data_IF_496111539516
#
_entry.id   IF_496111539516
#
_cell.length_a   1.000
_cell.length_b   1.000
_cell.length_c   1.000
_cell.angle_alpha   90.00
_cell.angle_beta   90.00
_cell.angle_gamma   90.00
#
_symmetry.space_group_name_H-M   'P 1'
#
loop_
_entity.id
_entity.type
_entity.pdbx_description
1 polymer ?
#
# COMPACT_ATOMS: atom_id res chain seq x y z
N UNK A 1 -25.15 9.17 -5.49
CA UNK A 1 -24.05 9.66 -5.04
C UNK A 1 -23.12 8.95 -6.68
N UNK A 2 -21.82 10.06 -6.85
CA UNK A 2 -21.07 9.90 -8.00
C UNK A 2 -19.82 8.60 -7.99
N UNK A 3 -20.36 7.68 -8.82
CA UNK A 3 -19.75 6.74 -9.12
C UNK A 3 -18.21 6.96 -9.31
N UNK A 4 -17.32 6.17 -8.25
CA UNK A 4 -15.76 6.73 -8.59
C UNK A 4 -14.94 5.76 -9.69
N UNK A 5 -14.21 6.51 -10.29
CA UNK A 5 -13.37 5.23 -11.14
C UNK A 5 -12.41 5.05 -10.58
N UNK A 6 -11.75 3.88 -10.86
CA UNK A 6 -10.97 2.85 -10.41
C UNK A 6 -9.41 3.96 -9.60
N UNK A 7 -9.07 4.59 -10.86
CA UNK A 7 -8.01 5.65 -10.64
C UNK A 7 -8.62 6.74 -9.31
N UNK A 8 -10.05 7.20 -9.38
CA UNK A 8 -10.12 7.82 -8.34
C UNK A 8 -10.09 7.35 -7.03
N UNK A 9 -10.44 5.99 -6.80
CA UNK A 9 -10.62 4.93 -5.39
C UNK A 9 -8.94 4.54 -5.22
N UNK A 10 -8.33 5.00 -6.40
CA UNK A 10 -6.65 5.09 -6.22
C UNK A 10 -6.00 6.13 -5.52
N UNK A 11 -6.62 6.75 -5.82
CA UNK A 11 -6.19 8.50 -5.63
C UNK A 11 -6.87 8.45 -4.12
N UNK A 12 -8.15 8.03 -3.47
CA UNK A 12 -8.78 8.42 -2.26
C UNK A 12 -7.74 7.37 -1.30
N UNK A 13 -7.31 6.07 -1.91
CA UNK A 13 -6.71 5.71 -0.67
C UNK A 13 -5.37 5.82 -0.33
N UNK A 14 -4.26 6.60 -1.35
CA UNK A 14 -3.84 7.57 -1.13
C UNK A 14 -3.51 8.77 -0.51
N UNK A 15 -4.32 9.40 -0.07
CA UNK A 15 -4.74 10.65 0.68
C UNK A 15 -5.22 10.06 1.65
N UNK A 16 -5.74 8.72 1.99
CA UNK A 16 -6.01 8.35 3.51
C UNK A 16 -4.75 7.89 3.98
N UNK A 17 -3.67 6.95 3.64
CA UNK A 17 -2.36 6.87 3.88
C UNK A 17 -1.67 8.24 3.96
N UNK A 18 -1.84 9.34 3.23
CA UNK A 18 -1.35 10.41 3.71
C UNK A 18 -1.29 10.82 4.99
N UNK A 19 -3.11 11.34 5.10
CA UNK A 19 -3.69 11.65 6.48
C UNK A 19 -2.94 10.90 7.51
N UNK A 20 -3.19 9.46 7.87
CA UNK A 20 -2.96 8.69 8.77
C UNK A 20 -1.38 8.88 8.81
N UNK A 21 -0.47 8.69 7.93
CA UNK A 21 0.72 8.77 8.21
C UNK A 21 1.21 9.90 8.60
N UNK A 22 0.43 11.41 8.49
CA UNK A 22 0.84 12.61 8.93
C UNK A 22 0.21 12.94 10.49
N UNK A 23 -0.71 12.18 10.91
CA UNK A 23 -1.37 12.18 12.24
C UNK A 23 -0.34 11.34 13.21
N UNK A 24 0.01 10.51 12.50
CA UNK A 24 0.87 9.54 13.26
C UNK A 24 2.55 10.27 13.36
N UNK A 25 2.76 10.49 12.56
CA UNK A 25 3.93 11.89 12.58
C UNK A 25 3.71 12.91 13.91
N UNK A 26 2.52 13.14 13.98
CA UNK A 26 2.08 14.56 14.60
C UNK A 26 1.74 13.84 16.02
N UNK A 27 1.76 12.80 16.61
CA UNK A 27 1.54 12.35 17.54
C UNK A 27 2.55 11.91 18.02
N UNK A 28 3.88 11.19 17.00
CA UNK A 28 4.98 10.62 17.46
C UNK A 28 5.80 11.89 18.29
N UNK A 29 5.95 12.99 17.12
CA UNK A 29 6.60 14.54 17.74
C UNK A 29 5.79 14.74 19.21
N UNK A 30 4.69 15.05 18.50
CA UNK A 30 3.66 15.50 20.54
C UNK A 30 4.67 14.82 21.72
N UNK A 31 4.43 13.58 21.41
CA UNK A 31 5.27 12.56 22.51
C UNK A 31 6.66 12.31 22.61
N UNK A 32 7.10 12.79 21.90
CA UNK A 32 8.74 13.17 22.01
C UNK A 32 9.12 14.31 22.56
N UNK A 33 8.35 15.74 22.44
CA UNK A 33 8.20 16.72 22.68
C UNK A 33 7.85 16.60 24.26
N UNK A 34 6.38 16.33 24.65
CA UNK A 34 6.44 15.89 26.21
C UNK A 34 7.58 15.57 26.96
N UNK A 35 8.13 13.81 26.44
CA UNK A 35 9.19 13.45 26.99
C UNK A 35 10.70 14.23 26.92
N UNK A 36 10.84 14.79 26.33
CA UNK A 36 11.89 16.30 26.85
C UNK A 36 11.87 17.67 27.47
N UNK A 37 10.42 17.87 27.06
CA UNK A 37 10.08 18.63 28.15
C UNK A 37 10.42 18.96 29.49
N UNK A 38 9.51 17.16 29.78
CA UNK A 38 10.14 16.44 31.70
C UNK A 38 11.27 16.32 31.84
N UNK A 39 12.36 15.93 30.74
CA UNK A 39 13.54 16.15 31.30
C UNK A 39 14.42 17.34 31.09
N UNK A 40 13.98 18.53 30.67
CA UNK A 40 14.20 20.08 30.71
C UNK A 40 13.78 20.54 32.54
N UNK A 41 12.61 20.11 32.71
CA UNK A 41 11.46 20.11 34.18
C UNK A 41 12.75 19.73 35.11
N UNK A 42 13.02 18.33 35.01
CA UNK A 42 14.04 18.47 35.75
C UNK A 42 15.22 18.50 35.82
N UNK A 43 15.73 19.40 35.24
CA UNK A 43 17.07 19.59 35.57
C UNK A 43 17.88 18.87 34.76
N UNK A 44 17.83 17.79 34.20
CA UNK A 44 18.70 16.90 33.26
C UNK A 44 18.95 17.22 31.99
N UNK A 45 18.49 17.81 31.54
CA UNK A 45 18.92 18.69 30.08
C UNK A 45 18.95 19.91 30.00
N UNK A 46 19.93 21.00 29.30
CA UNK A 46 19.31 22.37 29.09
C UNK A 46 19.71 22.76 27.28
N UNK A 47 18.71 23.57 27.37
CA UNK A 47 18.56 23.73 25.54
C UNK A 47 17.13 24.73 25.79
N UNK A 48 17.18 25.30 24.45
CA UNK A 48 15.70 25.95 24.05
C UNK A 48 15.40 25.01 22.79
N UNK A 49 14.58 24.46 22.98
CA UNK A 49 13.52 23.76 21.40
C UNK A 49 12.79 24.83 21.03
N UNK A 50 12.59 24.60 20.08
CA UNK A 50 11.60 25.74 18.91
C UNK A 50 10.44 24.08 18.80
N UNK A 51 9.47 24.59 19.21
CA UNK A 51 8.61 23.88 19.36
C UNK A 51 8.19 24.15 17.62
N UNK A 52 7.31 25.03 17.57
CA UNK A 52 6.95 25.53 15.93
C UNK A 52 7.74 25.29 14.87
N UNK A 53 9.26 25.65 14.94
CA UNK A 53 9.63 25.28 13.70
C UNK A 53 10.13 23.80 13.50
N UNK A 54 9.86 22.56 14.92
CA UNK A 54 10.24 21.63 14.44
C UNK A 54 8.70 20.82 13.95
N UNK A 55 8.08 21.12 14.74
CA UNK A 55 6.33 20.64 14.18
C UNK A 55 6.22 20.85 12.68
N UNK A 56 6.29 22.54 12.02
CA UNK A 56 5.98 22.32 10.50
C UNK A 56 6.70 21.76 10.22
N UNK A 57 8.56 21.22 10.31
CA UNK A 57 9.27 20.82 9.59
C UNK A 57 8.72 18.99 9.42
N UNK A 58 8.18 18.32 10.66
CA UNK A 58 7.35 17.03 11.07
C UNK A 58 6.15 17.03 10.35
N UNK A 59 5.24 18.02 10.40
CA UNK A 59 3.86 18.14 9.38
C UNK A 59 4.07 18.35 8.19
N UNK A 60 5.08 19.05 7.13
CA UNK A 60 5.57 18.84 5.75
C UNK A 60 6.41 17.57 5.26
N UNK A 61 7.17 17.16 6.50
CA UNK A 61 7.82 15.92 6.02
C UNK A 61 6.24 14.34 6.22
N UNK A 62 6.06 14.67 7.43
CA UNK A 62 4.45 13.58 7.39
C UNK A 62 3.76 13.72 5.77
N UNK A 63 3.31 15.26 5.64
CA UNK A 63 2.47 14.89 4.13
C UNK A 63 3.09 14.74 2.98
N UNK A 64 4.42 14.66 2.75
CA UNK A 64 5.05 14.58 1.68
C UNK A 64 5.32 12.78 1.43
N UNK A 65 6.26 12.83 2.48
CA UNK A 65 6.41 11.67 2.79
C UNK A 65 4.93 10.30 2.76
N UNK A 66 4.05 10.86 3.07
CA UNK A 66 2.48 10.19 3.01
C UNK A 66 2.17 9.98 2.01
N UNK A 67 2.57 10.97 0.79
CA UNK A 67 1.59 10.84 -0.42
C UNK A 67 2.61 10.31 -1.38
N UNK A 68 4.37 10.20 -1.21
CA UNK A 68 5.35 9.70 -1.98
C UNK A 68 5.08 8.20 -1.33
N UNK A 69 5.00 7.77 -0.08
CA UNK A 69 4.85 6.23 0.25
C UNK A 69 3.41 5.65 0.26
N UNK A 70 2.32 6.13 0.39
CA UNK A 70 1.41 6.16 -0.29
C UNK A 70 1.05 5.74 -2.04
N UNK A 71 1.78 6.61 -3.16
CA UNK A 71 1.92 6.41 -4.18
C UNK A 71 2.62 4.98 -4.56
N UNK A 72 3.85 4.86 -4.08
CA UNK A 72 4.51 3.60 -4.12
C UNK A 72 3.64 2.55 -3.71
N UNK A 73 2.89 2.41 -2.88
CA UNK A 73 2.26 1.23 -2.20
C UNK A 73 1.15 0.87 -2.87
N UNK A 74 0.66 1.93 -3.43
CA UNK A 74 -1.12 1.73 -3.84
C UNK A 74 -0.83 1.87 -5.50
N UNK A 75 -0.04 2.23 -6.13
CA UNK A 75 0.10 2.65 -7.59
C UNK A 75 1.48 1.18 -8.02
N UNK A 76 2.55 0.68 -6.97
CA UNK A 76 3.52 0.22 -8.12
C UNK A 76 3.24 -1.06 -7.21
N UNK A 77 3.66 -0.88 -5.68
CA UNK A 77 3.15 -2.37 -5.13
C UNK A 77 2.09 -3.30 -5.07
N UNK A 78 0.80 -2.54 -4.78
CA UNK A 78 -0.09 -3.11 -5.15
C UNK A 78 -0.89 -3.65 -6.52
N UNK A 79 -0.16 -3.76 -7.70
CA UNK A 79 0.06 -4.33 -8.30
C UNK A 79 0.98 -5.58 -8.49
N UNK A 80 2.26 -5.30 -8.08
CA UNK A 80 3.20 -6.73 -8.07
C UNK A 80 3.09 -7.47 -6.91
N UNK A 81 2.29 -7.39 -5.61
CA UNK A 81 2.24 -7.82 -4.82
C UNK A 81 1.00 -9.08 -4.33
N UNK A 82 0.03 -8.64 -5.89
CA UNK A 82 -0.78 -8.87 -5.75
C UNK A 82 -1.28 -10.96 -6.07
N UNK A 83 -0.11 -11.30 -6.60
CA UNK A 83 0.30 -12.62 -7.06
C UNK A 83 0.86 -13.54 -6.15
N UNK A 84 1.84 -12.38 -4.70
CA UNK A 84 2.74 -12.52 -3.73
C UNK A 84 1.95 -13.20 -2.92
N UNK A 85 2.37 -13.82 -1.68
CA UNK A 85 2.16 -14.17 -0.53
C UNK A 85 1.95 -12.43 0.33
N UNK A 86 1.14 -12.81 1.69
CA UNK A 86 1.15 -11.62 2.16
C UNK A 86 2.43 -11.74 3.02
N UNK A 87 3.15 -12.72 3.51
CA UNK A 87 4.32 -12.23 4.20
C UNK A 87 5.25 -11.71 2.88
N UNK A 88 5.31 -11.87 1.92
CA UNK A 88 6.76 -11.99 1.12
C UNK A 88 6.09 -10.30 0.76
N UNK A 89 5.18 -9.68 0.38
CA UNK A 89 4.18 -8.29 0.30
C UNK A 89 4.82 -7.13 1.53
N UNK A 90 4.36 -7.89 2.39
CA UNK A 90 4.77 -7.69 3.96
C UNK A 90 6.31 -6.75 4.31
N UNK A 91 7.06 -8.22 4.30
CA UNK A 91 8.38 -8.55 4.33
C UNK A 91 9.40 -7.39 3.47
N UNK A 92 8.86 -7.49 2.19
CA UNK A 92 9.55 -6.55 1.45
C UNK A 92 9.59 -5.38 1.10
N UNK A 93 7.94 -4.82 1.74
CA UNK A 93 7.78 -3.26 1.65
C UNK A 93 8.45 -2.81 2.86
N UNK A 94 8.60 -2.88 3.84
CA UNK A 94 9.76 -3.20 4.88
C UNK A 94 10.82 -2.94 4.59
N UNK A 95 11.76 -3.81 4.11
CA UNK A 95 12.79 -4.01 3.73
C UNK A 95 13.10 -2.84 2.86
N UNK A 96 12.26 -2.63 1.89
CA UNK A 96 12.46 -1.53 0.44
C UNK A 96 12.12 -0.26 1.40
N UNK A 97 11.59 0.10 2.35
CA UNK A 97 11.33 1.23 2.92
C UNK A 97 12.13 1.53 4.16
N UNK A 98 13.39 0.74 4.99
CA UNK A 98 14.62 0.59 5.26
C UNK A 98 15.42 1.41 4.49
N UNK A 99 15.89 0.53 3.34
CA UNK A 99 16.47 0.89 2.43
C UNK A 99 16.50 2.44 1.96
N UNK A 100 15.15 2.88 1.59
CA UNK A 100 15.51 4.38 0.92
C UNK A 100 15.14 5.03 1.84
N UNK A 101 14.83 4.53 3.10
CA UNK A 101 15.07 5.40 4.69
C UNK A 101 16.60 5.68 4.80
N UNK A 102 17.40 4.81 4.47
CA UNK A 102 18.49 5.24 4.92
C UNK A 102 19.16 6.37 3.63
N UNK A 103 19.00 5.52 2.51
CA UNK A 103 19.18 6.42 1.69
C UNK A 103 18.82 7.72 1.59
N UNK A 104 17.47 7.98 2.07
CA UNK A 104 17.21 9.69 2.20
C UNK A 104 17.48 10.61 3.17
N UNK A 105 18.02 9.66 4.44
CA UNK A 105 18.85 9.98 5.42
C UNK A 105 20.27 10.57 5.59
N UNK A 106 21.45 9.42 4.28
CA UNK A 106 22.29 9.86 4.18
C UNK A 106 22.38 11.07 2.86
N UNK A 107 21.83 10.85 1.81
CA UNK A 107 21.14 12.18 1.06
C UNK A 107 21.20 13.79 1.65
N UNK A 108 19.93 13.37 2.55
CA UNK A 108 19.70 14.41 3.76
C UNK A 108 20.86 15.15 4.30
N UNK A 109 21.89 14.56 5.06
CA UNK A 109 22.86 14.81 5.64
C UNK A 109 23.75 15.64 4.71
N UNK A 110 23.80 14.50 3.76
CA UNK A 110 25.26 15.34 2.55
C UNK A 110 24.61 16.56 2.21
N UNK A 111 22.81 16.63 1.33
CA UNK A 111 22.54 17.78 0.90
C UNK A 111 22.98 19.35 2.38
N UNK A 112 22.32 19.15 3.31
CA UNK A 112 22.68 20.20 4.15
C UNK A 112 23.74 20.85 4.53
N UNK A 113 24.44 19.78 4.05
CA UNK A 113 26.27 20.07 4.44
C UNK A 113 27.17 20.72 3.58
N UNK A 114 26.43 20.50 2.39
CA UNK A 114 26.66 21.39 0.99
C UNK A 114 25.92 22.41 0.40
N UNK A 115 24.85 22.75 0.86
CA UNK A 115 24.41 24.14 1.63
C UNK A 115 24.77 24.61 2.42
N UNK A 116 25.60 24.07 3.42
CA UNK A 116 26.36 25.00 4.48
C UNK A 116 27.66 25.12 4.03
N UNK A 117 28.26 24.10 2.94
CA UNK A 117 29.27 24.65 1.90
C UNK A 117 29.62 25.96 1.07
N UNK A 118 28.10 26.02 1.07
CA UNK A 118 27.70 27.28 -0.52
C UNK A 118 27.60 28.38 0.25
N UNK A 119 27.03 28.61 1.22
CA UNK A 119 27.43 29.68 2.47
C UNK A 119 28.76 30.01 2.97
N UNK A 120 29.52 29.15 3.28
CA UNK A 120 30.81 29.32 4.18
C UNK A 120 31.86 29.28 3.64
N UNK A 121 32.59 28.27 2.30
CA UNK A 121 33.29 28.54 1.26
C UNK A 121 34.65 27.38 1.71
N UNK A 122 34.01 26.52 3.03
CA UNK A 122 35.28 25.72 2.91
C UNK A 122 34.81 24.14 2.90
N UNK A 123 35.00 23.60 1.81
CA UNK A 123 34.55 22.50 0.93
C UNK A 123 35.26 21.18 1.95
N UNK A 124 36.33 20.89 2.06
CA UNK A 124 37.06 19.96 3.10
C UNK A 124 36.63 20.12 4.33
N UNK A 125 36.29 20.94 5.28
CA UNK A 125 35.85 20.78 6.25
C UNK A 125 34.20 20.58 6.41
N UNK A 126 33.26 20.92 5.53
CA UNK A 126 32.22 20.57 4.99
C UNK A 126 32.02 19.16 4.39
N UNK A 127 32.46 18.34 4.07
CA UNK A 127 32.50 16.75 3.98
C UNK A 127 33.19 15.73 4.67
N UNK A 128 33.99 16.52 5.39
CA UNK A 128 34.69 15.45 7.14
C UNK A 128 33.34 15.78 7.91
N UNK A 129 32.71 16.95 8.61
CA UNK A 129 31.78 17.04 9.08
C UNK A 129 30.61 16.32 8.76
N UNK A 130 30.08 16.47 7.65
CA UNK A 130 28.81 15.64 6.56
C UNK A 130 29.20 14.45 7.43
N UNK A 131 30.58 13.12 6.81
CA UNK A 131 30.27 12.09 7.03
C UNK A 131 30.49 11.72 8.65
N UNK A 132 31.18 12.75 9.82
CA UNK A 132 31.22 12.10 10.71
C UNK A 132 30.07 12.31 11.41
N UNK A 133 28.88 13.42 10.99
CA UNK A 133 27.23 13.54 11.63
C UNK A 133 26.34 12.14 11.32
N UNK A 134 26.82 11.60 9.81
CA UNK A 134 26.13 10.62 9.25
C UNK A 134 26.47 9.44 9.99
N UNK A 135 27.63 9.22 10.23
CA UNK A 135 27.84 7.99 11.39
C UNK A 135 27.53 8.09 12.75
N UNK A 136 27.60 9.35 13.19
CA UNK A 136 26.65 9.46 14.78
C UNK A 136 25.58 9.21 14.47
N UNK A 137 24.57 9.78 13.43
CA UNK A 137 23.20 9.68 13.39
C UNK A 137 22.71 8.09 13.01
N UNK A 138 23.53 7.57 12.41
CA UNK A 138 23.38 5.75 11.57
C UNK A 138 23.87 5.30 12.83
N UNK A 139 24.73 5.42 14.20
CA UNK A 139 24.69 4.74 15.28
C UNK A 139 24.03 5.36 16.69
N UNK A 140 23.30 5.87 16.00
CA UNK A 140 22.35 6.66 17.08
C UNK A 140 21.12 5.99 17.28
N UNK A 141 20.75 4.88 18.96
CA UNK A 141 19.61 4.15 19.13
C UNK A 141 18.73 4.94 18.86
N UNK A 142 18.45 6.64 19.01
CA UNK A 142 17.10 7.22 18.06
C UNK A 142 16.75 6.82 16.45
N UNK A 143 17.76 7.05 16.00
CA UNK A 143 17.45 6.79 14.50
C UNK A 143 16.93 5.24 14.14
N UNK A 144 17.56 4.41 14.78
CA UNK A 144 17.30 3.01 14.57
C UNK A 144 15.84 2.79 15.26
N UNK A 145 14.96 3.06 16.37
CA UNK A 145 14.28 3.37 16.93
C UNK A 145 13.19 3.88 16.22
N UNK A 146 13.42 4.68 15.68
CA UNK A 146 12.71 5.67 14.73
C UNK A 146 12.49 4.54 13.04
N UNK A 147 13.18 4.58 12.42
CA UNK A 147 13.78 3.53 12.00
C UNK A 147 12.58 1.69 11.83
N UNK A 148 12.86 1.25 12.89
CA UNK A 148 11.62 0.56 13.06
C UNK A 148 10.35 0.67 13.25
N UNK A 149 10.11 1.87 13.96
CA UNK A 149 8.44 2.44 13.61
C UNK A 149 7.97 2.75 12.70
N UNK A 150 8.71 3.48 11.90
CA UNK A 150 8.73 3.42 10.48
C UNK A 150 8.40 2.03 9.51
N UNK A 151 8.91 1.14 9.66
CA UNK A 151 9.08 0.21 8.83
C UNK A 151 7.77 -0.75 9.60
N UNK A 152 7.65 -0.67 10.68
CA UNK A 152 6.32 -1.32 10.98
C UNK A 152 5.35 -0.67 10.30
N UNK A 153 4.91 0.93 11.08
CA UNK A 153 4.03 1.37 9.73
C UNK A 153 3.60 0.95 8.40
N UNK A 154 4.77 0.89 7.92
CA UNK A 154 4.79 0.85 6.35
C UNK A 154 4.18 -0.71 6.07
N UNK A 155 4.86 -1.55 6.62
CA UNK A 155 4.43 -3.41 6.91
C UNK A 155 2.82 -3.39 7.30
N UNK A 156 2.32 -2.95 8.33
CA UNK A 156 0.90 -2.23 8.72
C UNK A 156 0.18 -2.23 7.09
N UNK A 157 0.43 -0.83 7.05
CA UNK A 157 -0.37 -0.41 6.17
C UNK A 157 -0.56 -1.36 5.14
N UNK A 158 0.44 -1.96 4.63
CA UNK A 158 0.54 -2.51 3.05
C UNK A 158 -0.30 -3.98 3.14
N UNK A 159 -0.05 -4.68 4.41
CA UNK A 159 -1.07 -5.62 4.95
C UNK A 159 -2.55 -5.42 5.04
N UNK A 160 -2.85 -4.21 5.44
CA UNK A 160 -3.80 -3.35 5.27
C UNK A 160 -4.34 -3.34 3.79
N UNK A 161 -3.78 -2.65 3.11
CA UNK A 161 -4.22 -2.68 1.31
C UNK A 161 -4.09 -4.20 0.99
N UNK A 162 -3.54 -4.79 0.93
CA UNK A 162 -3.63 -6.61 0.62
C UNK A 162 -4.56 -7.23 1.05
N UNK A 163 -5.47 -7.07 2.65
CA UNK A 163 -6.23 -7.73 2.80
C UNK A 163 -7.45 -6.49 2.47
N UNK A 164 -7.47 -5.33 2.07
CA UNK A 164 -8.41 -4.93 1.25
C UNK A 164 -8.87 -5.26 -0.09
N UNK A 165 -7.65 -5.54 -0.57
CA UNK A 165 -7.70 -5.91 -2.11
C UNK A 165 -8.08 -7.69 -2.02
N UNK A 166 -8.16 -8.45 -1.69
CA UNK A 166 -8.48 -10.08 -1.43
C UNK A 166 -9.79 -9.85 -0.57
N UNK A 167 -10.27 -9.35 0.21
CA UNK A 167 -11.57 -9.36 0.59
C UNK A 167 -12.65 -8.14 -0.05
N UNK A 168 -12.07 -7.84 -1.54
CA UNK A 168 -13.14 -6.67 -2.14
C UNK A 168 -12.92 -5.60 -1.51
N UNK A 169 -13.01 -4.06 -2.50
CA UNK A 169 -13.13 -2.87 -2.02
C UNK A 169 -14.16 -2.38 -1.01
N UNK A 170 -13.56 -2.17 0.12
CA UNK A 170 -14.91 -1.37 1.19
C UNK A 170 -15.07 -1.87 1.93
N UNK A 171 -15.22 -3.66 1.96
CA UNK A 171 -15.70 -4.69 2.82
C UNK A 171 -14.94 -5.04 4.04
N UNK A 172 -13.75 -4.88 4.13
CA UNK A 172 -12.96 -4.73 5.04
C UNK A 172 -13.55 -3.81 6.26
N UNK A 173 -14.14 -2.40 5.81
CA UNK A 173 -14.59 -1.33 6.75
C UNK A 173 -15.76 -1.54 6.61
N UNK A 174 -16.26 -2.27 5.79
CA UNK A 174 -18.08 -2.21 6.57
C UNK A 174 -17.99 -3.59 7.90
N UNK A 175 -17.16 -4.30 7.98
CA UNK A 175 -16.81 -5.31 8.43
C UNK A 175 -16.38 -4.67 9.77
N UNK A 176 -15.52 -3.89 9.71
CA UNK A 176 -14.89 -3.60 11.04
C UNK A 176 -16.13 -2.33 11.78
N UNK A 177 -16.79 -1.62 10.67
CA UNK A 177 -17.92 -0.27 11.18
C UNK A 177 -19.45 -1.80 11.60
N UNK A 178 -19.27 -2.61 11.45
CA UNK A 178 -20.21 -3.66 12.16
C UNK A 178 -21.37 -3.30 10.96
N UNK A 179 -21.15 -3.26 9.65
CA UNK A 179 -22.25 -2.87 9.04
C UNK A 179 -23.37 -4.20 8.29
N UNK A 180 -22.07 -5.77 8.80
CA UNK A 180 -23.02 -7.23 8.38
C UNK A 180 -23.07 -7.39 10.20
N UNK A 181 -23.16 -6.55 10.83
CA UNK A 181 -23.80 -7.25 12.03
C UNK A 181 -25.49 -7.29 11.91
N UNK A 182 -26.19 -6.27 11.16
CA UNK A 182 -27.90 -6.57 10.89
C UNK A 182 -27.97 -6.68 9.17
N UNK A 183 -28.87 -7.42 9.30
CA UNK A 183 -29.09 -8.60 7.77
C UNK A 183 -29.31 -6.82 6.83
N UNK A 184 -29.12 -7.01 6.07
CA UNK A 184 -29.98 -6.16 4.99
C UNK A 184 -29.98 -6.78 3.39
N UNK A 185 -31.23 -6.11 3.28
CA UNK A 185 -31.54 -6.53 1.52
C UNK A 185 -30.35 -5.43 0.70
N UNK A 186 -29.64 -6.35 -0.15
CA UNK A 186 -28.89 -5.38 -1.58
C UNK A 186 -29.47 -6.08 -2.44
N UNK A 187 -29.78 -5.23 -3.61
CA UNK A 187 -30.06 -5.99 -5.12
C UNK A 187 -28.89 -5.59 -5.76
N UNK A 188 -28.33 -6.46 -6.40
CA UNK A 188 -26.90 -6.93 -6.72
C UNK A 188 -27.16 -7.69 -8.07
N UNK A 189 -26.35 -7.22 -9.13
CA UNK A 189 -26.02 -8.18 -10.37
C UNK A 189 -24.73 -9.36 -10.19
N UNK A 190 -25.31 -10.41 -10.08
CA UNK A 190 -24.42 -11.29 -10.26
C UNK A 190 -24.35 -12.38 -11.71
N UNK A 191 -23.19 -12.32 -12.02
CA UNK A 191 -22.29 -12.84 -13.27
C UNK A 191 -21.22 -14.42 -12.64
N UNK A 192 -22.18 -15.75 -13.41
CA UNK A 192 -21.44 -16.99 -13.10
C UNK A 192 -20.53 -16.86 -14.42
N UNK A 193 -19.23 -17.48 -14.00
CA UNK A 193 -18.33 -17.81 -14.93
C UNK A 193 -17.89 -18.88 -14.81
N UNK A 194 -17.77 -20.14 -15.73
CA UNK A 194 -17.88 -21.46 -15.71
C UNK A 194 -17.00 -21.76 -16.41
N UNK A 195 -16.39 -22.93 -15.61
CA UNK A 195 -14.79 -23.67 -16.96
C UNK A 195 -15.48 -24.75 -17.79
N UNK A 196 -15.59 -24.59 -19.61
CA UNK A 196 -16.41 -25.38 -20.04
C UNK A 196 -15.79 -26.99 -19.96
N UNK A 197 -16.59 -27.91 -19.62
CA UNK A 197 -15.63 -29.14 -19.67
C UNK A 197 -14.58 -29.69 -18.65
N UNK A 198 -14.71 -28.59 -17.63
CA UNK A 198 -13.92 -28.89 -16.43
C UNK A 198 -13.22 -29.67 -15.88
N UNK A 199 -14.71 -31.36 -15.83
CA UNK A 199 -14.47 -32.45 -15.21
C UNK A 199 -13.38 -33.21 -16.43
N UNK A 200 -13.35 -32.91 -17.60
CA UNK A 200 -12.93 -33.47 -18.67
C UNK A 200 -11.55 -33.27 -18.94
N UNK A 201 -11.17 -32.14 -18.90
CA UNK A 201 -9.86 -31.22 -18.45
C UNK A 201 -9.29 -31.88 -17.17
N UNK A 202 -9.79 -31.66 -16.48
CA UNK A 202 -9.25 -32.44 -14.97
C UNK A 202 -8.69 -33.63 -15.45
N UNK A 203 -9.40 -34.87 -15.99
CA UNK A 203 -9.32 -36.20 -15.93
C UNK A 203 -7.85 -36.23 -17.15
N UNK A 204 -8.11 -35.40 -18.00
CA UNK A 204 -7.17 -35.57 -19.05
C UNK A 204 -5.35 -35.52 -18.44
N UNK A 205 -5.19 -33.99 -17.77
CA UNK A 205 -3.92 -33.48 -17.44
C UNK A 205 -3.68 -34.07 -15.97
N UNK A 206 -4.98 -34.56 -15.41
CA UNK A 206 -4.46 -35.11 -13.82
C UNK A 206 -4.76 -33.47 -12.40
N UNK A 207 -4.78 -33.98 -11.68
CA UNK A 207 -5.67 -33.10 -10.43
C UNK A 207 -4.63 -31.78 -10.38
N UNK A 208 -2.99 -32.21 -10.16
CA UNK A 208 -2.13 -31.19 -9.86
C UNK A 208 -2.13 -30.24 -10.86
N UNK A 209 -2.25 -30.63 -12.07
CA UNK A 209 -2.03 -29.82 -13.17
C UNK A 209 -2.99 -29.16 -13.39
N UNK A 210 -4.35 -29.28 -13.10
CA UNK A 210 -5.71 -28.77 -13.16
C UNK A 210 -5.82 -27.69 -12.10
N UNK A 211 -5.17 -27.87 -10.82
CA UNK A 211 -5.16 -26.58 -10.10
C UNK A 211 -4.32 -25.73 -10.35
N UNK A 212 -3.07 -25.69 -10.96
CA UNK A 212 -2.62 -24.92 -11.34
C UNK A 212 -3.27 -23.39 -12.54
N UNK A 213 -3.93 -24.88 -13.55
CA UNK A 213 -4.85 -23.94 -14.43
C UNK A 213 -5.82 -23.28 -13.65
N UNK A 214 -6.42 -23.32 -13.27
CA UNK A 214 -7.52 -22.85 -12.18
C UNK A 214 -6.69 -21.99 -11.39
N UNK A 215 -5.63 -21.98 -10.90
CA UNK A 215 -4.85 -20.68 -10.44
C UNK A 215 -4.23 -19.43 -10.84
N UNK A 216 -4.16 -19.97 -12.52
CA UNK A 216 -3.81 -18.99 -13.37
C UNK A 216 -4.86 -18.51 -13.95
N UNK A 217 -5.77 -19.22 -14.53
CA UNK A 217 -7.48 -18.73 -14.75
C UNK A 217 -7.80 -17.71 -13.76
N UNK A 218 -8.04 -18.03 -12.05
CA UNK A 218 -8.77 -16.81 -11.11
C UNK A 218 -7.04 -15.86 -11.07
N UNK A 219 -6.26 -15.84 -11.59
CA UNK A 219 -4.98 -14.70 -11.72
C UNK A 219 -5.47 -13.81 -12.49
N UNK A 220 -5.59 -14.39 -14.05
CA UNK A 220 -5.93 -13.53 -15.61
C UNK A 220 -7.28 -12.85 -15.04
N UNK A 221 -8.37 -13.44 -14.43
CA UNK A 221 -9.56 -12.42 -14.87
C UNK A 221 -10.03 -11.72 -13.57
N UNK A 222 -9.12 -11.69 -12.52
CA UNK A 222 -9.20 -10.94 -11.37
C UNK A 222 -9.27 -9.27 -11.88
N UNK A 223 -8.13 -9.17 -12.74
CA UNK A 223 -7.86 -7.68 -12.82
C UNK A 223 -9.13 -7.22 -13.82
N UNK A 224 -9.34 -7.90 -14.90
CA UNK A 224 -10.52 -7.48 -15.40
C UNK A 224 -12.00 -6.96 -14.78
N UNK A 225 -12.05 -8.09 -13.91
CA UNK A 225 -13.05 -7.82 -13.06
C UNK A 225 -13.22 -6.57 -12.14
N UNK A 226 -12.18 -6.26 -11.40
CA UNK A 226 -11.74 -5.31 -10.43
C UNK A 226 -11.68 -4.19 -11.21
N UNK A 227 -11.19 -3.92 -12.67
CA UNK A 227 -11.31 -3.07 -13.51
C UNK A 227 -12.63 -2.68 -13.30
N UNK A 228 -13.29 -3.26 -14.24
CA UNK A 228 -14.76 -3.26 -14.49
C UNK A 228 -16.23 -3.03 -13.17
N UNK A 229 -15.20 -2.66 -11.92
CA UNK A 229 -15.61 -2.15 -10.53
C UNK A 229 -16.58 -3.06 -9.95
N UNK A 230 -16.38 -4.90 -10.56
CA UNK A 230 -16.61 -5.75 -10.05
C UNK A 230 -15.99 -5.98 -8.54
N UNK A 231 -16.74 -6.91 -8.07
CA UNK A 231 -16.24 -7.94 -6.66
C UNK A 231 -16.55 -9.37 -6.98
N UNK A 232 -15.60 -10.01 -6.68
CA UNK A 232 -15.44 -11.93 -6.48
C UNK A 232 -16.28 -12.04 -5.23
N UNK A 233 -17.67 -12.49 -5.38
CA UNK A 233 -18.32 -12.77 -4.21
C UNK A 233 -17.98 -14.23 -3.83
N UNK A 234 -17.28 -15.36 -4.73
CA UNK A 234 -17.13 -16.57 -3.93
C UNK A 234 -16.31 -17.16 -5.53
N UNK A 235 -15.60 -18.59 -4.54
CA UNK A 235 -15.04 -19.14 -5.89
C UNK A 235 -15.86 -20.84 -5.64
N UNK A 236 -16.31 -21.12 -6.38
CA UNK A 236 -17.37 -22.98 -6.51
C UNK A 236 -16.11 -23.89 -7.15
N UNK A 237 -15.42 -24.46 -6.86
CA UNK A 237 -14.62 -25.22 -7.91
C UNK A 237 -14.12 -24.82 -8.45
N UNK A 238 -14.63 -24.49 -9.94
CA UNK A 238 -14.10 -24.01 -11.29
C UNK A 238 -14.97 -22.90 -11.52
N UNK A 239 -16.18 -22.74 -10.64
CA UNK A 239 -16.98 -21.48 -11.36
C UNK A 239 -16.37 -20.23 -10.13
N UNK A 240 -16.67 -19.34 -11.25
CA UNK A 240 -16.31 -17.76 -10.06
C UNK A 240 -17.37 -16.81 -10.30
N UNK A 241 -18.25 -16.61 -8.78
CA UNK A 241 -19.40 -15.79 -8.63
C UNK A 241 -18.87 -14.49 -8.73
N UNK A 242 -19.44 -13.15 -9.63
CA UNK A 242 -19.16 -12.42 -9.60
C UNK A 242 -20.07 -11.22 -9.62
N UNK A 243 -19.73 -10.33 -8.43
CA UNK A 243 -21.07 -9.62 -8.27
C UNK A 243 -20.99 -7.85 -8.23
N UNK A 244 -21.49 -7.48 -8.72
CA UNK A 244 -21.86 -5.82 -8.28
C UNK A 244 -22.93 -5.12 -7.64
N UNK A 245 -22.81 -4.10 -7.27
CA UNK A 245 -24.26 -3.22 -6.54
C UNK A 245 -24.85 -3.23 -8.29
N UNK A 246 -25.99 -3.08 -7.84
CA UNK A 246 -26.60 -2.13 -9.65
C UNK A 246 -26.10 -0.85 -10.02
N UNK A 247 -25.45 0.36 -8.87
CA UNK A 247 -24.89 1.08 -9.60
C UNK A 247 -23.57 0.95 -9.85
N UNK A 248 -22.44 0.42 -9.76
CA UNK A 248 -21.81 -0.45 -10.33
C UNK A 248 -21.57 -1.25 -11.71
N UNK A 249 -22.34 -1.87 -11.20
CA UNK A 249 -23.10 -2.89 -12.68
C UNK A 249 -23.38 -2.01 -13.79
N UNK A 250 -24.05 -1.36 -13.35
CA UNK A 250 -24.64 -0.69 -14.70
C UNK A 250 -24.27 0.75 -15.17
N UNK A 251 -23.14 0.88 -14.20
CA UNK A 251 -22.07 2.38 -14.20
C UNK A 251 -21.51 1.93 -15.84
N UNK A 252 -21.71 2.65 -17.31
CA UNK A 252 -20.45 2.46 -17.82
C UNK A 252 -20.95 1.08 -18.61
N UNK A 253 -21.82 0.67 -18.49
CA UNK A 253 -21.84 -1.78 -18.62
C UNK A 253 -21.29 -1.85 -17.85
N UNK A 254 -20.61 -2.01 -17.01
CA UNK A 254 -18.95 -2.57 -16.14
C UNK A 254 -19.82 -4.21 -16.14
N UNK A 255 -20.94 -4.59 -15.79
CA UNK A 255 -21.05 -5.97 -15.78
C UNK A 255 -20.91 -6.37 -17.23
N UNK A 256 -21.28 -5.94 -18.07
CA UNK A 256 -21.02 -6.42 -19.58
C UNK A 256 -19.64 -6.45 -19.82
N UNK A 257 -19.34 -6.00 -20.22
CA UNK A 257 -17.82 -4.88 -20.31
C UNK A 257 -16.68 -5.87 -19.75
N UNK A 258 -17.15 -5.64 -18.67
CA UNK A 258 -16.26 -7.45 -17.68
C UNK A 258 -15.75 -8.38 -18.66
N UNK A 259 -17.16 -9.21 -19.30
CA UNK A 259 -17.02 -10.28 -19.81
C UNK A 259 -16.04 -10.08 -20.75
N UNK A 260 -16.38 -9.17 -21.54
CA UNK A 260 -15.20 -9.12 -22.53
C UNK A 260 -14.19 -9.01 -22.42
N UNK A 261 -13.67 -8.06 -21.41
CA UNK A 261 -12.62 -8.01 -20.68
C UNK A 261 -11.61 -9.39 -20.54
N UNK A 262 -12.53 -10.33 -19.54
CA UNK A 262 -12.14 -11.14 -19.31
C UNK A 262 -11.36 -12.33 -20.59
N UNK A 263 -12.84 -12.37 -21.11
CA UNK A 263 -12.22 -13.40 -22.68
C UNK A 263 -11.06 -13.01 -23.27
N UNK A 264 -11.16 -11.53 -23.61
CA UNK A 264 -9.77 -10.86 -24.31
C UNK A 264 -8.16 -11.37 -23.51
N UNK A 265 -8.73 -11.26 -22.20
CA UNK A 265 -7.29 -11.23 -21.57
C UNK A 265 -7.29 -12.95 -21.24
N UNK A 266 -7.97 -13.49 -21.32
CA UNK A 266 -7.48 -15.25 -21.11
C UNK A 266 -7.27 -15.68 -23.18
N UNK A 267 -8.01 -14.81 -24.02
CA UNK A 267 -7.46 -15.34 -25.24
C UNK A 267 -6.06 -15.04 -25.54
N UNK A 268 -5.65 -13.67 -24.76
CA UNK A 268 -4.19 -13.18 -24.94
C UNK A 268 -3.35 -14.33 -24.55
N UNK A 269 -3.85 -14.75 -23.52
CA UNK A 269 -2.83 -15.40 -22.17
C UNK A 269 -2.57 -16.69 -22.90
N UNK A 270 -3.65 -17.28 -23.42
CA UNK A 270 -3.71 -18.48 -24.28
C UNK A 270 -2.51 -18.56 -25.66
N UNK A 271 -2.40 -17.18 -26.07
CA UNK A 271 -1.86 -17.41 -27.17
C UNK A 271 -0.03 -17.35 -27.15
N UNK A 272 -0.01 -16.57 -25.71
CA UNK A 272 1.15 -16.59 -25.52
C UNK A 272 1.95 -18.02 -24.34
N UNK A 273 0.95 -18.94 -24.39
CA UNK A 273 1.14 -20.31 -23.67
C UNK A 273 1.62 -21.19 -25.20
N UNK A 274 1.72 -21.23 -25.81
CA UNK A 274 1.71 -21.60 -27.08
C UNK A 274 3.24 -21.04 -27.51
N UNK A 275 3.65 -19.99 -27.86
CA UNK A 275 5.14 -20.24 -28.43
C UNK A 275 5.97 -20.19 -26.92
#
# INVERSE_FOLDING_TARGET
MKIKTRFQLKIQRVIIIALCWTLFSIFSYISQYLFVYDLISLNKLSGSYDFWLDFTGVLILGLFGGFAGGYILVFKMGTRYRQKSFAFGIINSGFLFIMTYIGLAIFGLFFMDFIFFLFHGNFDFAVVKSVNNVLFNLKSPSFFTTMCVWAFLVSTTQFMLQINDKFGQGNLWKFITGKYYNPREEQRIFMFLDLKSSTTIAEQIGSKKYFELLKNIYNDITEPIINSLGEIYQYVGDEVVISWTVENGTFDDNCLKCFYRINQTLEKNATLSFD
#
